data_IF_879756727549
#
_entry.id   IF_879756727549
#
_cell.length_a   1.000
_cell.length_b   1.000
_cell.length_c   1.000
_cell.angle_alpha   90.00
_cell.angle_beta   90.00
_cell.angle_gamma   90.00
#
_symmetry.space_group_name_H-M   'P 1'
#
loop_
_entity.id
_entity.type
_entity.pdbx_description
1 polymer ?
#
# COMPACT_ATOMS: atom_id res chain seq x y z
N UNK A 1 -20.06 0.78 -18.67
CA UNK A 1 -20.51 2.65 -18.71
C UNK A 1 -19.17 3.16 -18.15
N UNK A 2 -18.68 3.36 -16.91
CA UNK A 2 -17.47 4.24 -16.79
C UNK A 2 -15.91 3.91 -17.77
N UNK A 3 -15.88 2.57 -18.26
CA UNK A 3 -15.01 1.93 -19.05
C UNK A 3 -13.99 3.12 -20.42
N UNK A 4 -15.15 3.53 -21.15
CA UNK A 4 -15.13 4.00 -22.19
C UNK A 4 -15.29 5.67 -21.96
N UNK A 5 -15.52 5.75 -21.04
CA UNK A 5 -15.73 7.50 -20.75
C UNK A 5 -14.05 8.06 -20.45
N UNK A 6 -13.46 9.01 -21.14
CA UNK A 6 -12.39 9.79 -21.51
C UNK A 6 -12.85 10.39 -19.98
N UNK A 7 -11.27 10.34 -19.57
CA UNK A 7 -11.26 11.48 -18.18
C UNK A 7 -10.74 12.77 -19.09
N UNK A 8 -11.20 14.36 -18.62
CA UNK A 8 -11.03 15.54 -18.87
C UNK A 8 -10.00 15.96 -18.58
N UNK A 9 -10.18 16.24 -17.32
CA UNK A 9 -9.30 16.89 -15.99
C UNK A 9 -9.43 16.18 -14.70
N UNK A 10 -8.18 16.36 -14.09
CA UNK A 10 -7.93 15.30 -12.77
C UNK A 10 -7.34 16.66 -11.59
N UNK A 11 -8.45 16.88 -10.65
CA UNK A 11 -7.76 17.82 -9.53
C UNK A 11 -7.34 17.32 -8.61
N UNK A 12 -6.79 18.19 -7.37
CA UNK A 12 -6.12 17.92 -6.77
C UNK A 12 -7.15 18.26 -5.52
N UNK A 13 -7.29 17.73 -3.97
CA UNK A 13 -7.69 18.91 -3.30
C UNK A 13 -7.13 19.99 -2.66
N UNK A 14 -8.10 20.83 -2.70
CA UNK A 14 -7.54 22.54 -2.34
C UNK A 14 -7.84 23.08 -3.85
N UNK A 15 -7.76 22.72 -4.81
CA UNK A 15 -8.19 23.69 -6.29
C UNK A 15 -9.41 24.17 -6.10
N UNK A 16 -8.97 25.01 -7.28
CA UNK A 16 -9.80 25.54 -7.65
C UNK A 16 -11.34 24.66 -8.39
N UNK A 17 -12.77 24.18 -7.82
CA UNK A 17 -13.29 23.62 -8.24
C UNK A 17 -13.36 22.51 -7.34
N UNK A 18 -12.44 22.47 -6.39
CA UNK A 18 -12.68 21.22 -5.12
C UNK A 18 -13.07 21.64 -3.55
N UNK A 19 -12.91 23.31 -3.29
CA UNK A 19 -13.28 23.18 -1.84
C UNK A 19 -14.44 22.87 -1.12
N UNK A 20 -15.47 22.99 -1.60
CA UNK A 20 -16.57 22.16 -1.27
C UNK A 20 -16.61 20.36 -0.74
N UNK A 21 -15.89 20.23 -1.89
CA UNK A 21 -15.43 18.60 -1.82
C UNK A 21 -14.50 17.99 -0.63
N UNK A 22 -13.84 19.04 -0.56
CA UNK A 22 -12.46 19.02 0.50
C UNK A 22 -12.91 19.44 1.52
N UNK A 23 -14.02 20.19 1.96
CA UNK A 23 -15.24 20.60 3.32
C UNK A 23 -16.10 19.31 3.38
N UNK A 24 -16.50 18.74 2.48
CA UNK A 24 -17.24 17.15 2.53
C UNK A 24 -16.31 16.16 3.07
N UNK A 25 -15.48 16.12 2.68
CA UNK A 25 -14.54 14.52 2.64
C UNK A 25 -13.24 14.85 3.46
N UNK A 26 -12.97 16.13 3.92
CA UNK A 26 -11.80 16.44 4.16
C UNK A 26 -10.40 15.88 3.94
N UNK A 27 -9.31 15.53 4.42
CA UNK A 27 -8.09 14.18 4.39
C UNK A 27 -8.38 13.14 3.44
N UNK A 28 -9.94 12.23 3.45
CA UNK A 28 -9.92 11.50 3.23
C UNK A 28 -10.26 11.76 1.23
N UNK A 29 -10.70 12.70 0.99
CA UNK A 29 -10.51 13.32 -0.28
C UNK A 29 -9.03 12.71 -1.06
N UNK A 30 -8.54 12.02 -1.95
CA UNK A 30 -7.81 11.68 -2.73
C UNK A 30 -7.86 12.27 -4.16
N UNK A 31 -8.79 12.60 -4.65
CA UNK A 31 -9.00 13.53 -5.91
C UNK A 31 -10.51 13.15 -6.45
N UNK A 32 -10.37 14.52 -7.18
CA UNK A 32 -12.05 14.87 -8.19
C UNK A 32 -11.33 14.54 -10.01
N UNK A 33 -12.17 13.85 -10.34
CA UNK A 33 -12.21 13.37 -11.78
C UNK A 33 -13.58 14.48 -12.18
N UNK A 34 -13.01 14.57 -13.61
CA UNK A 34 -14.40 15.27 -14.59
C UNK A 34 -14.00 14.43 -15.38
N UNK A 35 -15.25 13.60 -15.93
CA UNK A 35 -15.28 12.87 -17.70
C UNK A 35 -16.84 13.24 -18.46
N UNK A 36 -16.13 13.35 -19.29
CA UNK A 36 -17.57 13.61 -20.59
C UNK A 36 -18.20 12.07 -20.90
N UNK A 37 -19.76 12.01 -21.23
CA UNK A 37 -20.26 11.04 -21.38
C UNK A 37 -21.04 11.42 -22.46
N UNK A 38 -20.02 11.16 -23.49
CA UNK A 38 -20.17 12.06 -25.22
C UNK A 38 -21.86 11.03 -25.43
N UNK A 39 -22.07 9.88 -25.00
CA UNK A 39 -23.64 9.38 -25.41
C UNK A 39 -24.80 9.60 -24.47
N UNK A 40 -24.30 9.93 -23.75
CA UNK A 40 -25.64 10.78 -22.84
C UNK A 40 -25.33 12.05 -22.66
N UNK A 41 -24.58 12.87 -23.39
CA UNK A 41 -24.50 14.51 -23.53
C UNK A 41 -24.21 14.92 -21.80
N UNK A 42 -23.59 14.26 -20.93
CA UNK A 42 -23.58 14.40 -19.48
C UNK A 42 -21.95 14.70 -18.81
N UNK A 43 -22.02 15.65 -18.48
CA UNK A 43 -20.94 16.17 -17.70
C UNK A 43 -20.94 15.24 -16.04
N UNK A 44 -19.84 14.14 -15.69
CA UNK A 44 -19.98 13.53 -14.99
C UNK A 44 -18.59 14.17 -13.73
N UNK A 45 -19.13 14.42 -12.93
CA UNK A 45 -18.01 14.90 -11.50
C UNK A 45 -17.80 13.50 -10.15
N UNK A 46 -16.51 12.90 -10.58
CA UNK A 46 -16.40 12.09 -9.53
C UNK A 46 -15.50 12.36 -8.48
N UNK A 47 -15.39 11.76 -7.40
CA UNK A 47 -14.42 11.96 -6.38
C UNK A 47 -14.02 10.58 -6.57
N UNK A 48 -12.46 10.60 -5.58
CA UNK A 48 -12.03 9.08 -5.42
C UNK A 48 -11.75 9.48 -3.52
N UNK A 49 -12.14 8.66 -3.15
CA UNK A 49 -12.19 8.85 -1.26
C UNK A 49 -11.41 7.31 -1.14
N UNK A 50 -10.66 7.85 0.21
CA UNK A 50 -10.13 6.91 1.31
C UNK A 50 -10.96 6.35 1.90
N UNK A 51 -11.94 5.10 1.69
CA UNK A 51 -12.76 4.41 2.74
C UNK A 51 -11.97 3.55 3.71
N UNK A 52 -10.84 3.44 3.54
CA UNK A 52 -9.83 2.59 4.35
C UNK A 52 -8.92 2.76 4.53
N UNK A 53 -7.98 2.56 5.89
CA UNK A 53 -6.62 2.90 5.42
C UNK A 53 -5.82 1.98 6.68
N UNK A 54 -4.75 0.82 6.44
CA UNK A 54 -4.44 0.04 7.42
C UNK A 54 -2.78 -0.14 6.90
N UNK A 55 -1.81 -0.08 8.29
CA UNK A 55 -0.39 -0.15 8.50
C UNK A 55 -0.11 -1.65 7.45
N UNK A 56 0.61 -1.09 6.35
CA UNK A 56 1.36 -2.12 5.60
C UNK A 56 2.59 -2.76 6.74
N UNK A 57 2.62 -3.93 7.42
CA UNK A 57 3.09 -5.03 8.22
C UNK A 57 3.99 -5.30 6.83
N UNK A 58 5.21 -4.42 6.78
CA UNK A 58 6.11 -5.04 6.13
C UNK A 58 7.03 -6.12 7.15
N UNK A 59 7.15 -7.67 6.61
CA UNK A 59 8.17 -8.17 7.39
C UNK A 59 9.28 -7.86 7.74
N UNK A 60 9.93 -7.77 8.88
CA UNK A 60 11.12 -6.83 9.59
C UNK A 60 12.16 -7.64 8.40
N UNK A 61 12.09 -9.10 7.91
CA UNK A 61 12.92 -9.59 7.25
C UNK A 61 11.88 -10.47 5.63
N UNK A 62 12.46 -10.34 4.78
CA UNK A 62 12.38 -10.98 3.55
C UNK A 62 12.73 -12.51 3.62
N UNK A 63 11.63 -13.18 3.21
CA UNK A 63 12.09 -14.55 3.00
C UNK A 63 13.04 -15.17 2.91
N UNK A 64 14.48 -14.52 1.78
CA UNK A 64 15.59 -14.89 1.87
C UNK A 64 16.89 -14.03 3.24
N UNK A 65 16.47 -13.52 3.93
CA UNK A 65 16.91 -12.69 4.71
C UNK A 65 17.53 -13.79 5.72
N UNK A 66 18.84 -13.60 5.98
CA UNK A 66 19.87 -14.53 7.11
C UNK A 66 19.41 -13.94 8.23
N UNK A 67 18.72 -14.50 9.47
CA UNK A 67 17.49 -14.49 10.70
C UNK A 67 18.93 -14.38 12.01
N UNK A 68 19.11 -14.02 12.56
CA UNK A 68 20.20 -14.88 13.54
C UNK A 68 19.15 -15.50 14.99
N UNK A 69 18.83 -17.16 14.44
CA UNK A 69 18.46 -17.39 15.45
C UNK A 69 19.04 -17.99 16.84
N UNK A 70 18.63 -17.96 18.23
CA UNK A 70 19.58 -18.51 19.27
C UNK A 70 18.50 -19.32 19.87
N UNK A 71 19.93 -20.65 19.99
CA UNK A 71 19.29 -22.07 20.87
C UNK A 71 19.73 -22.26 22.18
N UNK A 72 19.55 -22.79 22.98
CA UNK A 72 19.66 -23.22 24.36
C UNK A 72 21.06 -24.02 24.11
N UNK A 73 21.60 -23.81 24.99
CA UNK A 73 22.93 -24.41 25.25
C UNK A 73 22.67 -26.56 25.34
N UNK A 74 21.38 -26.55 26.07
CA UNK A 74 20.48 -28.30 26.21
C UNK A 74 19.26 -28.70 25.07
N UNK A 75 19.79 -28.14 24.43
CA UNK A 75 18.52 -28.15 23.07
C UNK A 75 20.07 -28.52 22.09
N UNK A 76 20.52 -29.72 22.36
CA UNK A 76 21.78 -30.71 21.33
C UNK A 76 21.49 -31.09 19.83
N UNK A 77 20.06 -31.61 20.29
CA UNK A 77 19.52 -32.06 19.07
C UNK A 77 18.87 -30.83 18.12
N UNK A 78 18.44 -29.45 18.41
CA UNK A 78 18.21 -28.78 17.19
C UNK A 78 19.60 -28.16 17.12
N UNK A 79 20.48 -27.77 17.63
CA UNK A 79 21.88 -27.80 17.33
C UNK A 79 22.26 -28.56 16.46
N UNK A 80 22.06 -30.01 16.33
CA UNK A 80 22.86 -30.48 15.13
C UNK A 80 21.89 -30.59 14.03
N UNK A 81 20.65 -30.25 14.08
CA UNK A 81 19.89 -30.28 13.04
C UNK A 81 19.81 -29.29 12.35
N UNK A 82 20.29 -28.02 13.07
CA UNK A 82 20.47 -26.63 12.37
C UNK A 82 21.96 -26.62 11.92
N UNK A 83 22.54 -26.93 12.33
CA UNK A 83 24.06 -27.24 11.62
C UNK A 83 24.28 -27.69 10.69
N UNK A 84 23.58 -28.85 10.48
CA UNK A 84 23.33 -29.14 9.03
C UNK A 84 22.54 -28.60 7.61
N UNK A 85 22.27 -27.46 8.31
CA UNK A 85 20.85 -26.72 7.03
C UNK A 85 21.55 -25.20 7.36
N UNK A 86 22.14 -24.78 7.50
CA UNK A 86 22.64 -23.69 7.80
C UNK A 86 23.63 -23.19 7.29
N UNK A 87 23.91 -22.24 6.33
CA UNK A 87 25.16 -21.64 5.87
C UNK A 87 25.79 -20.95 6.95
N UNK A 88 27.07 -20.99 7.25
CA UNK A 88 28.05 -20.48 7.84
C UNK A 88 28.13 -18.83 8.12
N UNK A 89 26.96 -18.37 8.99
CA UNK A 89 26.71 -16.61 8.86
C UNK A 89 27.70 -16.48 9.99
N UNK A 90 29.22 -16.26 9.95
CA UNK A 90 30.43 -16.29 11.16
C UNK A 90 29.94 -14.27 11.67
N UNK A 91 29.61 -14.45 12.61
CA UNK A 91 29.78 -13.12 13.21
C UNK A 91 31.23 -13.40 14.59
N UNK A 92 32.00 -12.50 14.24
CA UNK A 92 33.05 -12.86 14.83
C UNK A 92 33.07 -11.47 15.65
N UNK A 93 32.71 -11.33 16.81
CA UNK A 93 33.06 -10.33 17.96
C UNK A 93 34.64 -9.93 18.30
#
# INVERSE_FOLDING_TARGET
MLKEMKAYSHLKPGQNGTKRLLEQYGDKLLCVRYRYDETRGVKLKTVEIIVEERPLHHPRFKDDDMVPVSVAFDEMELRELLSKKCGHGGSRS
#
